data_IF_282927055582
#
_entry.id   IF_282927055582
#
_cell.length_a   1.000
_cell.length_b   1.000
_cell.length_c   1.000
_cell.angle_alpha   90.00
_cell.angle_beta   90.00
_cell.angle_gamma   90.00
#
_symmetry.space_group_name_H-M   'P 1'
#
loop_
_entity.id
_entity.type
_entity.pdbx_description
1 polymer ?
#
# COMPACT_ATOMS: atom_id res chain seq x y z
N UNK A 1 -2.58 -60.69 5.55
CA UNK A 1 -1.38 -62.02 5.60
C UNK A 1 -0.43 -61.26 5.09
N UNK A 2 0.70 -61.17 6.23
CA UNK A 2 2.24 -60.91 5.75
C UNK A 2 2.29 -59.60 4.20
N UNK A 3 3.08 -58.68 4.57
CA UNK A 3 4.11 -58.60 5.03
C UNK A 3 5.01 -57.28 5.96
N UNK A 4 5.10 -57.67 7.20
CA UNK A 4 6.18 -56.59 7.67
C UNK A 4 7.54 -56.50 7.61
N UNK A 5 8.14 -55.28 7.44
CA UNK A 5 10.05 -55.02 7.89
C UNK A 5 9.86 -53.30 7.22
N UNK A 6 10.32 -52.47 8.03
CA UNK A 6 11.78 -52.37 8.60
C UNK A 6 12.37 -51.57 7.79
N UNK A 7 12.89 -50.74 8.17
CA UNK A 7 14.17 -49.80 7.25
C UNK A 7 14.22 -48.15 7.84
N UNK A 8 14.51 -47.76 8.70
CA UNK A 8 14.79 -45.93 8.88
C UNK A 8 16.23 -46.31 8.37
N UNK A 9 16.21 -44.81 6.79
CA UNK A 9 18.02 -44.19 6.74
C UNK A 9 17.36 -42.54 6.66
N UNK A 10 17.44 -42.20 7.94
CA UNK A 10 17.72 -40.58 7.57
C UNK A 10 19.32 -40.68 7.12
N UNK A 11 19.61 -39.98 5.62
CA UNK A 11 20.76 -39.70 5.24
C UNK A 11 20.76 -38.20 4.62
N UNK A 12 20.77 -37.54 5.56
CA UNK A 12 21.80 -36.32 5.20
C UNK A 12 23.17 -36.51 4.51
N UNK A 13 22.61 -36.22 3.27
CA UNK A 13 23.79 -36.33 2.46
C UNK A 13 24.14 -34.73 2.24
N UNK A 14 24.97 -33.70 2.82
CA UNK A 14 25.20 -32.57 2.22
C UNK A 14 26.09 -32.62 0.96
N UNK A 15 26.31 -31.68 0.71
CA UNK A 15 27.43 -30.96 0.03
C UNK A 15 27.63 -31.16 -1.66
N UNK A 16 27.12 -29.69 -2.05
CA UNK A 16 26.83 -29.70 -3.68
C UNK A 16 26.52 -27.76 -3.70
N UNK A 17 26.85 -26.66 -3.16
CA UNK A 17 26.68 -25.68 -3.15
C UNK A 17 28.17 -25.11 -3.78
N UNK A 18 28.15 -25.01 -5.54
CA UNK A 18 29.38 -24.47 -5.88
C UNK A 18 27.89 -23.75 -7.50
N UNK A 19 27.64 -22.22 -6.74
CA UNK A 19 27.83 -21.49 -7.99
C UNK A 19 27.15 -20.11 -7.13
N UNK A 20 28.17 -18.74 -6.59
CA UNK A 20 27.77 -17.50 -7.09
C UNK A 20 29.01 -16.52 -6.69
N UNK A 21 29.90 -16.11 -7.47
CA UNK A 21 29.76 -14.94 -8.04
C UNK A 21 30.28 -14.33 -6.58
N UNK A 22 31.95 -13.33 -6.97
CA UNK A 22 31.66 -11.77 -7.02
C UNK A 22 31.71 -11.37 -5.19
N UNK A 23 33.06 -11.28 -4.81
CA UNK A 23 33.50 -10.32 -3.66
C UNK A 23 33.02 -8.95 -4.49
N UNK A 24 32.32 -7.87 -4.08
CA UNK A 24 32.50 -6.52 -3.42
C UNK A 24 31.51 -6.30 -2.18
N UNK A 25 32.28 -5.69 -1.31
CA UNK A 25 31.87 -5.36 -0.30
C UNK A 25 31.03 -3.47 -0.46
N UNK A 26 29.76 -3.18 -0.14
CA UNK A 26 29.82 -2.37 0.28
C UNK A 26 28.74 -2.29 1.23
N UNK A 27 29.34 -1.85 2.29
CA UNK A 27 28.27 -1.45 3.81
C UNK A 27 28.27 0.19 3.72
N UNK A 28 26.53 0.05 2.98
CA UNK A 28 25.92 1.65 3.02
C UNK A 28 25.66 1.72 4.05
N UNK A 29 25.98 2.10 5.54
CA UNK A 29 25.48 2.17 7.11
C UNK A 29 23.98 3.07 6.53
N UNK A 30 22.84 2.66 6.80
CA UNK A 30 21.54 4.11 6.68
C UNK A 30 22.12 4.69 7.84
N UNK A 31 21.72 6.05 7.35
CA UNK A 31 22.04 7.38 8.39
C UNK A 31 20.25 6.62 9.25
N UNK A 32 20.67 6.49 10.24
CA UNK A 32 19.68 6.60 11.36
C UNK A 32 19.65 8.10 12.08
N UNK A 33 18.52 9.00 11.44
CA UNK A 33 18.50 9.74 12.10
C UNK A 33 17.25 10.98 11.58
N UNK A 34 15.94 10.97 11.83
CA UNK A 34 15.24 12.45 11.05
C UNK A 34 15.97 13.25 10.49
N UNK A 35 15.73 13.71 9.58
CA UNK A 35 16.18 14.93 8.83
C UNK A 35 15.80 16.21 9.45
N UNK A 36 17.40 16.96 10.00
CA UNK A 36 16.25 17.94 10.88
C UNK A 36 15.39 19.21 10.30
N UNK A 37 14.45 19.33 11.02
CA UNK A 37 13.23 19.87 10.35
C UNK A 37 14.30 21.95 10.63
N UNK A 38 14.90 22.44 9.34
CA UNK A 38 15.01 23.63 9.23
C UNK A 38 14.21 24.93 8.86
N UNK A 39 13.42 24.97 9.67
CA UNK A 39 12.21 26.32 9.53
C UNK A 39 13.15 27.20 9.06
N UNK A 40 12.96 27.42 7.82
CA UNK A 40 13.57 28.50 7.12
C UNK A 40 12.16 29.51 7.44
N UNK A 41 12.03 30.79 8.59
CA UNK A 41 11.00 31.76 8.32
C UNK A 41 11.23 32.73 6.64
N UNK A 42 10.51 32.85 5.91
CA UNK A 42 10.51 33.45 5.07
C UNK A 42 10.09 35.61 5.97
N UNK A 43 10.84 36.28 4.97
CA UNK A 43 10.53 37.65 5.83
C UNK A 43 9.05 38.51 5.05
N UNK A 44 8.42 38.58 6.32
CA UNK A 44 7.25 39.40 6.59
C UNK A 44 7.47 41.05 5.81
N UNK A 45 7.15 41.63 4.89
CA UNK A 45 6.28 42.82 4.57
C UNK A 45 5.76 43.17 2.84
N UNK A 46 4.22 43.05 3.11
CA UNK A 46 3.56 44.45 3.01
C UNK A 46 2.81 44.01 1.65
N UNK A 47 1.43 44.38 1.41
CA UNK A 47 0.61 45.74 1.93
C UNK A 47 -0.58 44.97 1.46
N UNK A 48 -1.68 45.35 2.36
CA UNK A 48 -3.57 45.55 2.19
C UNK A 48 -3.89 45.88 0.58
N UNK A 49 -4.61 45.18 -0.13
CA UNK A 49 -5.80 45.62 -0.98
C UNK A 49 -6.85 45.41 -0.50
N UNK A 50 -7.99 45.51 0.11
CA UNK A 50 -9.73 45.30 -0.23
C UNK A 50 -10.16 45.76 -1.26
N UNK A 51 -10.90 44.21 -0.83
CA UNK A 51 -11.89 43.68 -2.24
C UNK A 51 -13.18 42.97 -1.77
N UNK A 52 -14.42 43.40 -1.82
CA UNK A 52 -15.61 42.75 -0.56
C UNK A 52 -15.95 41.47 -1.27
N UNK A 53 -16.71 40.64 -0.69
CA UNK A 53 -17.16 38.80 -0.71
C UNK A 53 -17.73 38.79 -1.89
N UNK A 54 -18.30 38.57 -2.78
CA UNK A 54 -19.60 38.05 -3.63
C UNK A 54 -19.08 37.08 -5.12
N UNK A 55 -18.38 36.24 -5.29
CA UNK A 55 -19.73 34.94 -5.41
C UNK A 55 -19.09 33.44 -5.50
N UNK A 56 -18.54 32.86 -4.37
CA UNK A 56 -18.25 31.83 -3.92
C UNK A 56 -19.45 30.83 -4.94
N UNK A 57 -19.01 30.58 -5.84
CA UNK A 57 -20.34 29.52 -6.68
C UNK A 57 -19.69 28.24 -5.73
N UNK A 58 -21.14 27.74 -4.76
CA UNK A 58 -21.09 26.71 -4.17
C UNK A 58 -20.99 25.69 -5.39
N UNK A 59 -19.72 25.02 -5.67
CA UNK A 59 -19.57 23.06 -5.75
C UNK A 59 -20.43 23.06 -4.87
N UNK A 60 -21.27 22.09 -5.47
CA UNK A 60 -21.90 21.38 -4.75
C UNK A 60 -20.96 19.76 -4.52
N UNK A 61 -20.83 20.03 -3.15
CA UNK A 61 -19.84 18.83 -2.65
C UNK A 61 -21.08 18.04 -2.47
N UNK A 62 -20.48 17.36 -3.97
CA UNK A 62 -21.85 16.11 -3.89
C UNK A 62 -20.57 14.87 -2.84
N UNK A 63 -22.15 15.13 -1.63
CA UNK A 63 -21.83 13.99 -0.80
C UNK A 63 -21.79 12.81 -0.60
N UNK A 64 -20.87 11.78 -1.31
CA UNK A 64 -20.66 10.70 -1.27
C UNK A 64 -21.17 9.98 -0.08
N UNK A 65 -21.16 10.78 0.93
CA UNK A 65 -21.16 9.93 2.50
C UNK A 65 -22.76 9.47 2.60
N UNK A 66 -23.85 9.83 2.60
CA UNK A 66 -24.72 9.59 2.79
C UNK A 66 -25.84 8.24 2.39
N UNK A 67 -25.29 7.75 1.35
CA UNK A 67 -26.01 6.65 0.74
C UNK A 67 -25.49 5.36 0.51
N UNK A 68 -24.00 5.40 1.20
CA UNK A 68 -23.55 3.91 1.25
C UNK A 68 -23.64 3.53 2.87
N UNK A 69 -23.90 4.20 3.84
CA UNK A 69 -23.92 3.68 5.08
C UNK A 69 -25.16 2.98 5.19
N UNK A 70 -26.70 2.73 4.11
CA UNK A 70 -27.75 3.14 4.86
C UNK A 70 -27.79 1.29 4.03
N UNK A 71 -27.37 0.68 3.15
CA UNK A 71 -27.88 -0.39 2.48
C UNK A 71 -26.45 -1.34 2.66
N UNK A 72 -26.29 -2.39 3.47
CA UNK A 72 -25.34 -3.40 3.68
C UNK A 72 -24.79 -3.98 2.19
N UNK A 73 -24.93 -3.55 1.16
CA UNK A 73 -24.44 -3.69 -0.43
C UNK A 73 -22.94 -3.63 -0.49
N UNK A 74 -21.90 -4.62 0.30
CA UNK A 74 -20.68 -4.30 0.17
C UNK A 74 -20.13 -3.97 -1.36
N UNK A 75 -19.51 -2.79 -1.33
CA UNK A 75 -18.99 -2.22 -2.46
C UNK A 75 -18.37 -3.04 -2.98
N UNK A 76 -18.39 -3.77 -4.51
CA UNK A 76 -17.48 -4.82 -4.30
C UNK A 76 -16.00 -4.08 -5.11
N UNK A 77 -15.85 -2.68 -4.96
CA UNK A 77 -14.57 -2.47 -5.04
C UNK A 77 -14.30 -1.54 -3.66
N UNK A 78 -14.07 -1.36 -2.86
CA UNK A 78 -14.16 -1.04 -1.87
C UNK A 78 -12.74 -0.19 -1.23
N UNK A 79 -12.36 0.84 -1.02
CA UNK A 79 -11.01 1.58 -0.35
C UNK A 79 -10.93 0.92 0.59
N UNK A 80 -9.62 0.15 0.76
CA UNK A 80 -8.78 0.03 1.54
C UNK A 80 -7.34 1.10 2.36
N UNK A 81 -7.35 1.09 3.60
CA UNK A 81 -6.49 1.36 4.10
C UNK A 81 -5.56 0.80 4.71
N UNK A 82 -4.17 1.22 5.11
CA UNK A 82 -2.85 0.61 5.33
C UNK A 82 -2.46 1.52 6.58
N UNK A 83 -1.67 0.65 7.31
CA UNK A 83 -1.16 1.41 8.44
C UNK A 83 0.15 2.45 8.07
N UNK A 84 0.55 3.33 8.95
CA UNK A 84 1.95 4.61 8.49
C UNK A 84 3.25 3.45 8.16
N UNK A 85 3.47 3.88 7.10
CA UNK A 85 4.67 3.47 6.65
C UNK A 85 4.45 1.96 6.43
N UNK A 86 3.55 1.64 5.86
CA UNK A 86 3.14 -0.32 5.64
C UNK A 86 2.02 0.07 4.14
N UNK A 87 2.59 -1.96 4.14
CA UNK A 87 2.16 -1.73 2.62
C UNK A 87 1.31 -3.38 3.00
N UNK A 88 1.62 -3.59 4.62
CA UNK A 88 0.81 -4.92 4.97
C UNK A 88 -0.30 -4.99 5.17
N UNK A 89 -1.50 -6.23 4.36
CA UNK A 89 -2.64 -6.23 4.53
C UNK A 89 -3.32 -6.89 5.89
N UNK A 90 -3.80 -6.20 6.45
CA UNK A 90 -4.55 -6.32 7.90
C UNK A 90 -5.71 -7.34 7.32
N UNK A 91 -6.24 -8.17 8.47
CA UNK A 91 -7.54 -8.92 8.44
C UNK A 91 -8.59 -8.33 7.88
N UNK A 92 -8.89 -6.92 8.14
CA UNK A 92 -10.10 -6.64 7.47
C UNK A 92 -10.00 -6.34 6.26
N UNK A 93 -8.87 -5.65 5.75
CA UNK A 93 -8.61 -5.74 4.59
C UNK A 93 -8.73 -6.89 3.39
N UNK A 94 -8.69 -7.94 4.29
CA UNK A 94 -8.57 -9.40 3.66
C UNK A 94 -9.82 -9.81 3.09
N UNK A 95 -10.98 -9.48 4.02
CA UNK A 95 -12.31 -9.80 4.15
C UNK A 95 -12.79 -8.56 2.93
N UNK A 96 -12.07 -7.53 3.04
CA UNK A 96 -13.14 -6.56 1.86
C UNK A 96 -12.21 -6.95 0.45
N UNK A 97 -11.09 -7.43 0.25
CA UNK A 97 -10.74 -8.00 -1.20
C UNK A 97 -11.50 -9.37 -1.25
N UNK A 98 -11.38 -10.46 -0.31
CA UNK A 98 -12.41 -11.73 -1.00
C UNK A 98 -13.72 -11.31 -2.05
N UNK A 99 -13.97 -10.44 -1.22
CA UNK A 99 -15.39 -9.78 -1.62
C UNK A 99 -15.30 -9.38 -3.06
N UNK A 100 -14.17 -8.60 -3.34
CA UNK A 100 -13.89 -8.10 -4.81
C UNK A 100 -13.48 -9.16 -5.51
N UNK A 101 -12.43 -10.05 -5.11
CA UNK A 101 -11.96 -11.38 -5.89
C UNK A 101 -13.25 -12.53 -5.75
N UNK A 102 -13.79 -12.46 -4.98
CA UNK A 102 -15.70 -13.13 -5.86
C UNK A 102 -16.10 -12.06 -6.35
N UNK A 103 -16.74 -11.00 -6.55
CA UNK A 103 -16.94 -10.22 -7.66
C UNK A 103 -16.25 -10.26 -9.17
N UNK A 104 -14.88 -10.33 -9.45
CA UNK A 104 -14.23 -10.71 -10.55
C UNK A 104 -14.42 -12.16 -10.91
N UNK A 105 -14.26 -12.88 -9.70
CA UNK A 105 -14.52 -14.51 -10.00
C UNK A 105 -15.94 -14.33 -10.88
N UNK A 106 -16.98 -13.95 -10.38
CA UNK A 106 -18.36 -13.59 -11.33
C UNK A 106 -18.22 -13.28 -13.33
N UNK A 107 -17.22 -12.23 -13.09
CA UNK A 107 -17.31 -11.55 -14.13
C UNK A 107 -15.92 -11.01 -14.68
N UNK A 108 -15.36 -12.50 -15.45
CA UNK A 108 -13.92 -12.09 -15.93
C UNK A 108 -13.75 -11.49 -17.01
N UNK A 109 -14.40 -10.84 -17.63
CA UNK A 109 -14.19 -9.74 -18.52
C UNK A 109 -13.77 -8.42 -18.53
N UNK A 110 -14.20 -8.12 -17.14
CA UNK A 110 -14.32 -6.87 -16.55
C UNK A 110 -12.30 -6.58 -15.87
N UNK A 111 -11.58 -5.61 -17.06
CA UNK A 111 -10.74 -5.17 -16.25
C UNK A 111 -10.42 -4.15 -14.63
N UNK A 112 -9.59 -4.35 -13.84
CA UNK A 112 -9.63 -3.75 -12.89
C UNK A 112 -8.53 -3.15 -12.47
N UNK A 113 -8.43 -1.45 -12.38
CA UNK A 113 -7.32 -0.78 -12.48
C UNK A 113 -6.86 -0.72 -10.39
N UNK A 114 -6.07 -0.66 -10.03
CA UNK A 114 -5.37 -0.67 -8.95
C UNK A 114 -4.76 0.81 -9.03
N UNK A 115 -5.08 1.29 -7.80
CA UNK A 115 -4.45 3.06 -7.39
C UNK A 115 -3.94 3.04 -5.99
N UNK A 116 -2.65 2.93 -5.70
CA UNK A 116 -2.17 3.44 -4.49
C UNK A 116 -1.64 4.76 -3.85
N UNK A 117 -2.17 5.05 -2.90
CA UNK A 117 -2.40 6.50 -2.63
C UNK A 117 -1.67 6.78 -1.31
N UNK A 118 -0.84 7.95 -1.15
CA UNK A 118 0.31 8.27 0.34
C UNK A 118 -0.74 9.73 0.47
N UNK A 119 -0.27 9.74 1.96
CA UNK A 119 -0.30 10.95 2.70
C UNK A 119 0.95 12.07 1.97
N UNK A 120 0.36 13.04 2.63
CA UNK A 120 1.86 14.18 1.92
C UNK A 120 2.58 14.26 2.81
N UNK A 121 2.95 13.66 3.62
CA UNK A 121 4.27 13.66 4.81
C UNK A 121 5.75 12.92 4.03
N UNK A 122 6.85 13.44 4.01
CA UNK A 122 7.70 13.08 3.04
C UNK A 122 7.96 13.51 1.94
N UNK A 123 9.07 12.46 1.26
CA UNK A 123 8.99 13.43 -0.69
C UNK A 123 8.31 12.18 -1.20
N UNK A 124 8.32 13.16 -2.06
CA UNK A 124 7.52 12.35 -3.54
C UNK A 124 7.73 11.35 -3.95
N UNK A 125 9.06 11.52 -4.09
CA UNK A 125 9.67 9.98 -4.71
C UNK A 125 9.50 8.66 -3.58
N UNK A 126 9.29 8.95 -2.51
CA UNK A 126 9.02 7.87 -1.57
C UNK A 126 7.71 7.46 -1.49
N UNK A 127 6.94 8.65 -1.46
CA UNK A 127 5.22 8.17 -1.79
C UNK A 127 5.11 7.73 -3.12
N UNK A 128 5.61 7.78 -3.98
CA UNK A 128 5.45 7.16 -5.20
C UNK A 128 5.37 5.61 -5.27
N UNK A 129 6.92 5.29 -4.57
CA UNK A 129 7.05 4.00 -4.67
C UNK A 129 6.65 3.41 -3.34
N UNK A 130 6.18 3.84 -2.32
CA UNK A 130 5.23 3.32 -1.40
C UNK A 130 3.48 3.15 -1.84
N UNK A 131 2.83 3.56 -2.94
CA UNK A 131 1.91 3.77 -3.47
C UNK A 131 1.64 2.53 -4.45
N UNK A 132 2.96 2.54 -5.07
CA UNK A 132 3.47 1.30 -5.82
C UNK A 132 3.22 -0.20 -5.18
N UNK A 133 3.96 0.03 -4.08
CA UNK A 133 3.98 -1.06 -3.38
C UNK A 133 2.56 -1.54 -2.89
N UNK A 134 2.07 -0.70 -2.47
CA UNK A 134 0.72 -0.85 -1.57
C UNK A 134 -0.54 -1.37 -2.59
N UNK A 135 -0.40 -0.86 -3.99
CA UNK A 135 -1.38 -1.33 -4.98
C UNK A 135 -0.90 -2.87 -5.74
N UNK A 136 0.55 -2.96 -5.38
CA UNK A 136 0.88 -4.31 -5.68
C UNK A 136 0.64 -5.46 -4.89
N UNK A 137 0.50 -4.78 -3.39
CA UNK A 137 0.42 -5.53 -2.43
C UNK A 137 -1.21 -6.25 -2.44
N UNK A 138 -2.28 -5.08 -2.88
CA UNK A 138 -3.50 -5.50 -3.40
C UNK A 138 -3.60 -6.31 -4.44
N UNK A 139 -2.41 -6.46 -5.67
CA UNK A 139 -3.36 -7.21 -7.09
C UNK A 139 -2.40 -8.85 -6.08
N UNK A 140 -1.34 -8.86 -5.89
CA UNK A 140 -0.88 -10.21 -5.49
C UNK A 140 -1.39 -11.06 -4.41
N UNK A 141 -2.48 -10.24 -4.10
CA UNK A 141 -3.87 -11.10 -2.76
C UNK A 141 -4.12 -11.66 -3.54
#
# INVERSE_FOLDING_TARGET
>A
MIVRLLGILMVCAAWGCESLSMTHQSSESLPSGPPPVTLTSLPTSGTQDSSPLSQRMSIPQVRKDSLSQKNGLSDPFPTVYFPFDSWEISSEVQDRLDATASWMNRFPNYELTIEGHTDVRGTESYNMILGVRRAKAVKEY
#
